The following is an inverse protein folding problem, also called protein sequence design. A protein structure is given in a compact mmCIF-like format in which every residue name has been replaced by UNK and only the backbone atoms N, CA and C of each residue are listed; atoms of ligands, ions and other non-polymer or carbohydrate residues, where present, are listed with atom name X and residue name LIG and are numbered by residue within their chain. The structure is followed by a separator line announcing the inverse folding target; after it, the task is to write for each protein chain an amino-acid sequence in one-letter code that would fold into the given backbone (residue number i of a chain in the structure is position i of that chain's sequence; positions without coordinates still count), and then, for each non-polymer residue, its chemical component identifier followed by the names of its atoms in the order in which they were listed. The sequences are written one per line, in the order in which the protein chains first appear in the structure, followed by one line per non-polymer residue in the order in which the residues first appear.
data_IF_329381695733
#
_entry.id   IF_329381695733
#
_cell.length_a   1.000
_cell.length_b   1.000
_cell.length_c   1.000
_cell.angle_alpha   90.00
_cell.angle_beta   90.00
_cell.angle_gamma   90.00
#
_symmetry.space_group_name_H-M   'P 1'
#
loop_
_entity.id
_entity.type
_entity.pdbx_description
1 polymer ?
#
# COMPACT_ATOMS: atom_id res chain seq x y z
N UNK A 1 3.90 24.79 -4.67
CA UNK A 1 3.57 23.52 -5.36
C UNK A 1 1.84 23.44 -4.97
N UNK A 2 1.12 23.19 -6.52
CA UNK A 2 -0.17 22.71 -6.53
C UNK A 2 -0.40 21.79 -5.43
N UNK A 3 -1.48 21.47 -4.47
CA UNK A 3 -1.71 20.33 -4.28
C UNK A 3 -3.25 19.26 -4.88
N UNK A 4 -3.32 18.17 -4.99
CA UNK A 4 -4.24 17.62 -6.11
C UNK A 4 -5.85 18.26 -5.98
N UNK A 5 -5.64 18.70 -4.95
CA UNK A 5 -7.30 19.01 -5.10
C UNK A 5 -7.24 20.65 -5.64
N UNK A 6 -6.08 21.36 -5.67
CA UNK A 6 -6.34 22.39 -6.46
C UNK A 6 -6.62 22.40 -7.56
N UNK A 7 -6.35 20.87 -8.30
CA UNK A 7 -6.34 20.79 -10.07
C UNK A 7 -8.31 20.74 -10.04
N UNK A 8 -8.96 21.30 -11.26
CA UNK A 8 -10.02 21.21 -11.34
C UNK A 8 -10.61 20.20 -12.78
N UNK A 9 -11.38 19.40 -12.33
CA UNK A 9 -11.84 18.19 -12.96
C UNK A 9 -12.37 18.24 -14.36
N UNK A 10 -12.57 19.68 -14.39
CA UNK A 10 -13.86 19.75 -15.94
C UNK A 10 -12.27 20.24 -16.98
N UNK A 11 -11.10 20.93 -15.88
CA UNK A 11 -9.82 21.36 -16.81
C UNK A 11 -8.86 19.88 -17.25
N UNK A 12 -9.24 18.79 -16.27
CA UNK A 12 -8.63 17.67 -16.47
C UNK A 12 -9.22 16.74 -17.97
N UNK A 13 -10.37 16.61 -18.00
CA UNK A 13 -11.06 16.37 -18.95
C UNK A 13 -11.39 16.87 -20.22
N UNK A 14 -10.44 18.23 -20.13
CA UNK A 14 -10.01 19.11 -21.19
C UNK A 14 -8.88 18.52 -21.99
N UNK A 15 -7.95 18.35 -21.31
CA UNK A 15 -6.70 17.20 -21.25
C UNK A 15 -6.95 16.19 -22.17
N UNK A 16 -7.47 15.27 -21.92
CA UNK A 16 -8.19 13.76 -22.26
C UNK A 16 -8.96 14.14 -24.10
N UNK A 17 -9.84 15.36 -23.75
CA UNK A 17 -10.47 15.99 -24.78
C UNK A 17 -9.59 16.53 -26.36
N UNK A 18 -8.52 17.37 -25.71
CA UNK A 18 -7.46 17.58 -26.66
C UNK A 18 -6.77 16.41 -27.14
N UNK A 19 -6.35 15.80 -26.57
CA UNK A 19 -5.32 14.33 -27.01
C UNK A 19 -6.41 13.35 -28.15
N UNK A 20 -7.45 13.43 -27.67
CA UNK A 20 -8.13 12.69 -28.08
C UNK A 20 -8.70 13.03 -30.06
N UNK A 21 -8.56 14.88 -30.08
CA UNK A 21 -9.53 15.52 -31.05
C UNK A 21 -8.40 15.95 -31.48
N UNK A 22 -7.14 16.14 -30.92
CA UNK A 22 -6.09 17.06 -31.93
C UNK A 22 -6.74 18.56 -31.73
N UNK A 23 -7.49 19.11 -31.38
CA UNK A 23 -7.51 20.17 -31.26
C UNK A 23 -8.36 20.82 -29.82
N UNK A 24 -8.02 21.90 -29.97
CA UNK A 24 -8.40 22.95 -28.42
C UNK A 24 -9.76 23.48 -29.08
N UNK A 25 -10.56 23.71 -30.18
CA UNK A 25 -11.68 24.12 -30.39
C UNK A 25 -12.78 22.85 -30.70
N UNK A 26 -12.54 21.92 -31.24
CA UNK A 26 -12.73 20.69 -30.93
C UNK A 26 -13.36 19.90 -29.31
N UNK A 27 -12.09 19.83 -28.72
CA UNK A 27 -11.92 19.92 -26.81
C UNK A 27 -13.09 20.60 -26.35
N UNK A 28 -12.98 21.88 -26.53
CA UNK A 28 -14.01 22.73 -26.31
C UNK A 28 -15.29 22.36 -26.06
N UNK A 29 -15.96 22.39 -27.31
CA UNK A 29 -17.12 21.83 -27.73
C UNK A 29 -17.14 20.48 -26.82
N UNK A 30 -16.85 19.50 -26.45
CA UNK A 30 -16.88 18.09 -25.89
C UNK A 30 -17.04 18.53 -24.45
N UNK A 31 -16.40 19.51 -23.81
CA UNK A 31 -16.59 19.63 -22.34
C UNK A 31 -17.29 20.83 -21.65
N UNK A 32 -17.96 21.60 -23.19
CA UNK A 32 -19.13 22.72 -22.96
C UNK A 32 -18.29 24.15 -22.29
N UNK A 33 -17.14 24.02 -22.87
CA UNK A 33 -16.42 25.29 -22.64
C UNK A 33 -16.52 26.24 -23.94
N UNK A 34 -16.40 27.35 -23.54
CA UNK A 34 -15.69 28.05 -24.81
C UNK A 34 -14.43 27.76 -24.87
N UNK A 35 -14.18 28.36 -26.15
CA UNK A 35 -12.53 28.03 -26.61
C UNK A 35 -11.55 28.78 -25.71
N UNK A 36 -12.01 30.01 -25.67
CA UNK A 36 -10.81 30.91 -24.87
C UNK A 36 -10.71 30.44 -23.27
N UNK A 37 -11.65 30.26 -22.58
CA UNK A 37 -11.92 29.39 -20.95
C UNK A 37 -11.09 28.41 -21.20
N UNK A 38 -11.48 27.30 -22.30
CA UNK A 38 -10.51 25.82 -22.15
C UNK A 38 -9.14 26.52 -22.56
N UNK A 39 -8.35 27.09 -23.30
CA UNK A 39 -7.40 27.60 -22.96
C UNK A 39 -6.83 28.23 -22.24
N UNK A 40 -7.54 28.82 -21.42
CA UNK A 40 -6.90 29.72 -19.96
C UNK A 40 -6.68 28.32 -18.85
N UNK A 41 -7.87 27.53 -19.31
CA UNK A 41 -7.77 26.57 -18.26
C UNK A 41 -6.82 25.44 -18.62
N UNK A 42 -6.55 25.31 -19.74
CA UNK A 42 -4.94 24.48 -20.18
C UNK A 42 -3.58 25.25 -19.42
N UNK A 43 -3.76 26.69 -19.78
CA UNK A 43 -2.27 27.56 -19.46
C UNK A 43 -2.86 27.38 -17.65
N UNK A 44 -3.82 26.88 -17.00
CA UNK A 44 -3.57 27.35 -15.73
C UNK A 44 -3.30 25.94 -15.54
N UNK A 45 -3.50 24.96 -16.10
CA UNK A 45 -2.77 23.24 -15.54
C UNK A 45 -1.36 23.41 -15.88
N UNK A 46 -1.05 23.94 -16.97
CA UNK A 46 0.38 23.92 -17.47
C UNK A 46 1.38 24.83 -16.20
N UNK A 47 0.66 26.21 -15.60
CA UNK A 47 1.45 26.77 -14.21
C UNK A 47 1.34 25.52 -13.21
N UNK A 48 0.08 24.73 -13.13
CA UNK A 48 0.03 24.46 -11.73
C UNK A 48 1.07 22.90 -11.62
N UNK A 49 1.47 22.72 -12.98
CA UNK A 49 2.31 21.38 -13.28
C UNK A 49 4.15 21.76 -13.49
N UNK A 50 4.17 22.96 -13.65
CA UNK A 50 5.17 23.87 -14.13
C UNK A 50 5.82 23.25 -15.89
N UNK A 51 4.85 22.92 -16.58
CA UNK A 51 5.08 22.21 -17.82
C UNK A 51 4.59 22.62 -18.70
N UNK A 52 4.69 23.23 -20.19
CA UNK A 52 3.79 23.14 -21.33
C UNK A 52 3.57 21.18 -21.65
N UNK A 53 2.35 21.15 -21.36
CA UNK A 53 1.31 19.73 -21.78
C UNK A 53 1.46 19.52 -23.03
N UNK A 54 0.89 20.64 -23.99
CA UNK A 54 0.72 20.52 -25.19
C UNK A 54 1.82 21.62 -26.02
N UNK A 55 1.57 21.24 -27.14
CA UNK A 55 2.34 22.26 -28.73
C UNK A 55 1.38 22.13 -29.58
N UNK A 56 1.51 23.25 -30.63
CA UNK A 56 1.34 23.21 -31.93
C UNK A 56 1.97 22.54 -32.61
N UNK A 57 1.13 21.46 -33.45
CA UNK A 57 2.32 21.38 -34.71
C UNK A 57 1.06 21.57 -36.07
N UNK A 58 1.93 20.88 -37.49
CA UNK A 58 0.83 21.07 -38.35
C UNK A 58 -0.18 20.22 -38.15
N UNK A 59 -0.10 18.92 -38.07
CA UNK A 59 -1.46 18.37 -37.54
C UNK A 59 -2.38 18.33 -36.72
N UNK A 60 -1.87 19.78 -36.00
CA UNK A 60 -2.76 19.66 -34.43
C UNK A 60 -2.32 19.98 -32.91
N UNK A 61 -3.11 19.99 -32.30
CA UNK A 61 -2.70 19.65 -30.95
C UNK A 61 -1.71 18.78 -30.33
N UNK A 62 -0.46 18.58 -30.06
CA UNK A 62 0.15 17.24 -29.61
C UNK A 62 0.56 16.75 -28.09
N UNK A 63 0.28 15.91 -27.23
CA UNK A 63 0.85 15.97 -26.18
C UNK A 63 2.43 15.87 -25.91
N UNK A 64 3.53 16.72 -25.03
CA UNK A 64 4.42 17.02 -25.19
C UNK A 64 4.72 15.46 -24.03
N UNK A 65 6.37 15.42 -24.17
CA UNK A 65 6.59 14.18 -22.81
C UNK A 65 5.18 14.34 -21.59
N UNK A 66 6.09 14.88 -20.93
CA UNK A 66 5.17 15.31 -20.07
C UNK A 66 3.56 15.99 -19.86
N UNK A 67 3.28 16.31 -21.10
CA UNK A 67 1.77 16.14 -21.67
C UNK A 67 1.13 14.77 -21.35
N UNK A 68 1.96 13.59 -22.06
CA UNK A 68 1.64 12.37 -21.93
C UNK A 68 1.50 12.00 -20.31
N UNK A 69 2.30 11.92 -19.43
CA UNK A 69 2.36 11.71 -18.24
C UNK A 69 1.01 11.90 -17.75
N UNK A 70 0.91 13.59 -17.82
CA UNK A 70 -0.46 14.40 -16.97
C UNK A 70 -1.56 13.31 -17.72
N UNK A 71 -1.67 13.64 -18.69
CA UNK A 71 -3.35 13.01 -19.83
C UNK A 71 -3.05 11.77 -19.05
N UNK A 72 -2.49 10.30 -18.67
CA UNK A 72 -2.54 9.14 -18.64
C UNK A 72 -2.98 8.73 -17.39
N UNK A 73 -2.30 9.99 -16.13
CA UNK A 73 -3.15 9.83 -14.93
C UNK A 73 -4.15 10.54 -15.30
N UNK A 74 -4.37 11.88 -15.23
CA UNK A 74 -5.66 12.38 -15.16
C UNK A 74 -6.95 11.56 -16.26
N UNK A 75 -6.48 10.66 -16.82
CA UNK A 75 -7.13 9.42 -17.64
C UNK A 75 -7.44 8.30 -16.11
N UNK A 76 -6.64 7.85 -15.46
CA UNK A 76 -7.44 6.65 -14.45
C UNK A 76 -7.43 7.71 -13.55
N UNK A 77 -7.20 8.70 -13.09
CA UNK A 77 -7.75 9.61 -12.31
C UNK A 77 -9.31 9.46 -12.39
N UNK A 78 -10.08 10.02 -13.55
CA UNK A 78 -11.26 10.41 -13.75
C UNK A 78 -12.18 8.93 -14.09
N UNK A 79 -11.50 7.59 -14.05
CA UNK A 79 -12.09 6.03 -13.94
C UNK A 79 -11.83 5.94 -12.75
N UNK A 80 -11.42 6.37 -11.83
CA UNK A 80 -11.37 5.73 -10.73
C UNK A 80 -12.47 6.43 -9.57
N UNK A 81 -12.66 7.99 -10.53
CA UNK A 81 -14.16 8.67 -9.83
C UNK A 81 -15.04 8.13 -10.31
N UNK A 82 -15.22 7.90 -12.01
CA UNK A 82 -16.37 7.29 -12.16
C UNK A 82 -16.91 5.69 -11.95
N UNK A 83 -15.84 5.10 -11.48
CA UNK A 83 -15.80 3.66 -10.80
C UNK A 83 -16.72 4.00 -9.34
N UNK A 84 -15.99 4.85 -8.61
CA UNK A 84 -16.37 5.21 -7.12
C UNK A 84 -18.11 5.97 -7.18
N UNK A 85 -18.04 6.71 -8.19
CA UNK A 85 -19.60 7.03 -8.66
C UNK A 85 -20.73 6.19 -9.55
N UNK A 86 -20.00 4.77 -9.84
CA UNK A 86 -20.66 4.39 -10.65
C UNK A 86 -22.41 3.69 -9.97
N UNK A 87 -23.47 3.94 -10.12
CA UNK A 87 -25.00 3.45 -9.73
C UNK A 87 -25.13 4.15 -8.64
N UNK A 88 -24.52 6.09 -8.36
CA UNK A 88 -24.65 6.22 -7.28
C UNK A 88 -26.07 7.49 -7.48
N UNK A 89 -26.16 7.66 -8.20
CA UNK A 89 -27.26 8.70 -8.88
C UNK A 89 -28.05 7.28 -9.97
N UNK A 90 -29.59 7.55 -9.58
CA UNK A 90 -30.28 7.30 -10.82
C UNK A 90 -31.45 8.27 -11.44
N UNK A 91 -30.66 9.46 -11.37
CA UNK A 91 -31.32 10.72 -11.99
C UNK A 91 -29.95 11.08 -13.58
N UNK A 92 -28.53 10.95 -12.78
CA UNK A 92 -27.57 11.36 -13.38
C UNK A 92 -26.81 9.79 -14.29
N UNK A 93 -26.59 9.41 -15.50
CA UNK A 93 -25.68 8.85 -15.80
C UNK A 93 -24.36 8.47 -15.46
N UNK A 94 -23.53 10.17 -15.30
CA UNK A 94 -22.60 10.64 -15.36
C UNK A 94 -22.29 11.14 -13.92
N UNK A 95 -22.68 10.92 -12.49
CA UNK A 95 -22.12 12.44 -11.46
C UNK A 95 -21.63 12.74 -11.06
N UNK A 96 -20.30 11.98 -11.37
CA UNK A 96 -19.37 12.69 -11.35
C UNK A 96 -18.61 13.01 -11.88
N UNK A 97 -19.05 13.63 -13.31
CA UNK A 97 -18.98 14.84 -14.30
C UNK A 97 -19.78 16.11 -14.13
N UNK A 98 -20.41 16.33 -12.73
CA UNK A 98 -20.44 17.50 -12.03
C UNK A 98 -20.11 17.85 -10.45
N UNK A 99 -19.39 16.81 -10.32
CA UNK A 99 -18.84 16.93 -8.95
C UNK A 99 -17.63 17.44 -8.76
N UNK A 100 -17.23 18.08 -7.92
CA UNK A 100 -15.95 19.51 -7.81
C UNK A 100 -14.71 18.71 -7.01
N UNK A 101 -13.53 19.21 -7.06
CA UNK A 101 -12.58 18.74 -6.16
C UNK A 101 -12.66 19.44 -4.63
N UNK A 102 -13.15 20.95 -4.79
CA UNK A 102 -13.47 20.80 -3.48
C UNK A 102 -14.69 19.95 -2.36
N UNK A 103 -15.85 19.60 -3.08
CA UNK A 103 -16.72 19.00 -2.32
C UNK A 103 -16.26 17.46 -2.15
N UNK A 104 -15.58 16.92 -3.26
CA UNK A 104 -14.66 15.73 -3.21
C UNK A 104 -13.48 15.73 -2.09
N UNK A 105 -12.87 17.09 -1.73
CA UNK A 105 -11.71 17.11 -0.33
C UNK A 105 -12.54 17.21 0.84
N UNK A 106 -13.52 17.77 0.91
CA UNK A 106 -14.74 17.83 1.90
C UNK A 106 -15.51 16.74 2.41
N UNK A 107 -15.90 15.52 1.56
CA UNK A 107 -16.17 14.40 1.61
C UNK A 107 -14.95 13.76 1.90
N UNK A 108 -14.09 13.36 1.63
CA UNK A 108 -13.22 12.49 1.99
C UNK A 108 -12.46 12.87 3.55
N UNK A 109 -12.07 14.23 3.36
CA UNK A 109 -11.68 14.61 5.12
C UNK A 109 -12.73 14.32 5.96
N UNK A 110 -14.00 14.59 5.64
CA UNK A 110 -15.36 13.54 6.78
C UNK A 110 -14.72 12.37 7.08
N UNK A 111 -14.74 11.79 5.45
CA UNK A 111 -14.82 10.30 6.09
C UNK A 111 -13.53 9.99 6.95
N UNK A 112 -12.32 10.61 6.98
CA UNK A 112 -10.97 10.37 7.82
C UNK A 112 -11.58 10.96 9.16
N UNK A 113 -11.69 11.93 9.31
CA UNK A 113 -12.00 12.89 10.61
C UNK A 113 -12.83 12.87 11.32
N UNK A 114 -14.02 10.97 11.00
CA UNK A 114 -15.36 10.89 11.50
C UNK A 114 -16.17 11.87 11.92
N UNK A 115 -15.84 13.07 12.03
CA UNK A 115 -16.83 14.39 12.37
C UNK A 115 -16.39 15.64 11.35
N UNK A 116 -17.23 16.29 11.56
CA UNK A 116 -17.83 17.98 10.59
C UNK A 116 -16.97 18.75 10.99
N UNK A 117 -16.44 18.71 12.93
CA UNK A 117 -15.11 20.03 13.45
C UNK A 117 -13.87 19.01 12.76
N UNK A 118 -13.48 18.20 12.91
CA UNK A 118 -12.25 17.54 12.36
C UNK A 118 -11.98 17.44 11.19
N UNK A 119 -13.33 17.40 10.13
CA UNK A 119 -13.26 17.65 9.00
C UNK A 119 -12.48 19.28 7.94
N UNK A 120 -13.11 19.94 8.89
CA UNK A 120 -12.86 21.26 8.67
C UNK A 120 -11.46 21.78 9.35
N UNK A 121 -11.42 21.36 10.24
CA UNK A 121 -9.79 21.30 10.95
C UNK A 121 -8.31 20.73 9.69
N UNK A 122 -9.12 19.69 9.14
CA UNK A 122 -7.88 18.86 8.13
C UNK A 122 -7.95 19.93 7.04
N UNK A 123 -9.69 20.24 6.44
CA UNK A 123 -9.25 21.06 5.36
C UNK A 123 -8.78 22.65 5.07
N UNK A 124 -9.03 23.16 6.02
CA UNK A 124 -8.61 24.27 6.80
C UNK A 124 -10.17 25.38 6.07
N UNK A 125 -11.40 24.44 5.81
CA UNK A 125 -12.32 25.21 5.48
C UNK A 125 -13.59 25.52 6.32
N UNK A 126 -14.40 26.15 6.83
CA UNK A 126 -15.38 26.39 7.90
C UNK A 126 -16.37 24.99 7.98
N UNK A 127 -16.54 24.73 8.97
CA UNK A 127 -17.28 23.18 9.00
C UNK A 127 -18.71 23.28 8.37
N UNK A 128 -19.12 24.87 8.46
CA UNK A 128 -20.93 25.02 7.39
C UNK A 128 -20.35 24.77 6.31
N UNK A 129 -19.40 25.15 5.26
CA UNK A 129 -18.61 24.91 4.29
C UNK A 129 -18.24 23.78 4.21
N UNK A 130 -17.99 22.87 4.98
CA UNK A 130 -18.05 21.42 4.98
C UNK A 130 -19.40 20.45 4.79
N UNK A 131 -19.88 20.59 6.05
CA UNK A 131 -21.37 20.10 5.88
C UNK A 131 -22.21 20.75 5.05
N UNK A 132 -22.07 22.23 4.25
CA UNK A 132 -23.14 22.27 2.46
C UNK A 132 -22.26 21.62 1.27
N UNK A 133 -20.83 21.47 1.03
CA UNK A 133 -20.30 20.30 0.25
C UNK A 133 -20.59 19.17 -0.09
N UNK A 134 -21.02 18.36 2.08
CA UNK A 134 -21.19 16.89 1.55
C UNK A 134 -22.51 17.38 1.06
N UNK A 135 -23.41 17.93 1.70
CA UNK A 135 -24.75 18.14 1.22
C UNK A 135 -25.22 18.24 -0.32
N UNK A 136 -24.81 19.24 -0.82
CA UNK A 136 -24.60 19.55 -2.17
C UNK A 136 -23.95 18.17 -2.89
N UNK A 137 -22.67 17.45 -2.61
CA UNK A 137 -22.79 16.36 -2.89
C UNK A 137 -24.25 14.80 -2.85
N UNK A 138 -24.68 14.82 -1.56
CA UNK A 138 -25.83 14.46 -1.37
C UNK A 138 -26.87 14.22 -2.15
N UNK A 139 -27.44 15.89 -2.46
CA UNK A 139 -28.24 16.12 -3.27
C UNK A 139 -28.03 15.96 -4.44
N UNK A 140 -27.02 15.90 -5.10
CA UNK A 140 -26.67 15.73 -6.83
C UNK A 140 -26.21 14.36 -6.89
N UNK A 141 -26.65 13.23 -6.36
CA UNK A 141 -26.73 11.93 -6.32
C UNK A 141 -28.11 11.21 -5.96
N UNK A 142 -28.67 12.03 -5.16
CA UNK A 142 -30.65 11.79 -4.49
C UNK A 142 -29.90 10.40 -3.60
N UNK A 143 -29.15 10.48 -2.85
CA UNK A 143 -29.20 9.59 -1.90
C UNK A 143 -27.92 10.01 -0.72
N UNK A 144 -28.38 9.51 0.30
CA UNK A 144 -27.10 9.34 1.73
C UNK A 144 -25.97 8.85 1.39
N UNK A 145 -24.68 9.48 1.58
CA UNK A 145 -23.19 8.91 1.70
C UNK A 145 -23.02 8.84 2.92
N UNK A 146 -23.34 9.52 3.70
CA UNK A 146 -22.82 9.56 5.17
C UNK A 146 -24.58 9.24 6.02
N UNK A 147 -23.54 8.61 7.98
CA UNK A 147 -24.70 8.52 8.33
C UNK A 147 -24.49 8.76 9.76
N UNK A 148 -25.25 9.43 10.55
CA UNK A 148 -24.78 9.97 11.83
C UNK A 148 -25.27 8.74 13.16
N UNK A 149 -23.95 8.02 13.82
CA UNK A 149 -24.39 7.75 14.82
C UNK A 149 -23.73 8.08 15.93
N UNK A 150 -24.23 8.57 17.16
CA UNK A 150 -24.26 9.72 17.99
C UNK A 150 -23.63 10.49 17.80
N UNK A 151 -22.32 10.41 18.28
CA UNK A 151 -21.41 12.09 17.26
C UNK A 151 -20.35 11.94 16.61
N UNK A 152 -20.39 10.41 16.29
CA UNK A 152 -19.25 9.82 14.88
C UNK A 152 -20.49 9.99 13.65
N UNK A 153 -19.70 10.38 12.59
CA UNK A 153 -20.37 10.19 11.27
C UNK A 153 -19.49 9.00 10.53
N UNK A 154 -20.22 8.25 10.19
CA UNK A 154 -19.94 6.92 9.28
C UNK A 154 -20.12 6.65 7.86
N UNK A 155 -19.35 6.36 6.77
CA UNK A 155 -19.58 6.04 5.63
C UNK A 155 -20.58 5.01 5.52
N UNK A 156 -21.37 5.15 4.64
CA UNK A 156 -22.49 4.54 3.76
C UNK A 156 -21.84 3.22 2.76
N UNK A 157 -22.58 2.28 2.19
CA UNK A 157 -21.52 1.57 1.40
C UNK A 157 -21.71 2.09 0.42
N UNK A 158 -22.18 3.04 -0.12
CA UNK A 158 -22.29 4.63 -1.22
C UNK A 158 -20.95 5.28 -0.65
N UNK A 159 -21.05 5.94 0.39
CA UNK A 159 -19.84 6.86 0.40
C UNK A 159 -18.35 5.67 0.54
N UNK A 160 -18.50 4.60 1.63
CA UNK A 160 -17.54 4.33 1.11
C UNK A 160 -16.58 3.96 -0.47
N UNK A 161 -17.44 3.77 -1.50
CA UNK A 161 -17.26 3.62 -3.02
C UNK A 161 -16.46 4.70 -3.47
N UNK A 162 -17.35 5.74 -2.95
CA UNK A 162 -17.07 7.09 -3.56
C UNK A 162 -15.33 7.95 -2.87
N UNK A 163 -15.72 6.90 -1.82
CA UNK A 163 -14.15 7.72 -1.21
C UNK A 163 -13.11 6.98 -1.81
N UNK A 164 -13.10 6.04 -1.69
CA UNK A 164 -12.32 5.14 -2.42
C UNK A 164 -11.46 5.53 -3.66
N UNK A 165 -12.97 5.45 -4.59
CA UNK A 165 -12.65 6.29 -5.95
C UNK A 165 -12.13 7.32 -5.91
N UNK A 166 -12.49 8.31 -5.13
CA UNK A 166 -12.16 10.14 -4.85
C UNK A 166 -10.12 9.96 -4.44
N UNK A 167 -10.01 9.25 -3.17
CA UNK A 167 -8.35 8.86 -2.91
C UNK A 167 -7.84 8.39 -3.96
N UNK A 168 -8.41 7.13 -4.96
CA UNK A 168 -7.23 6.68 -5.84
C UNK A 168 -6.89 7.58 -6.95
N UNK A 169 -8.30 8.43 -7.18
CA UNK A 169 -8.29 9.64 -8.14
C UNK A 169 -7.34 10.78 -8.04
N UNK A 170 -7.06 11.36 -6.42
CA UNK A 170 -6.12 12.12 -5.72
C UNK A 170 -4.63 11.47 -6.06
N UNK A 171 -4.63 10.13 -5.89
CA UNK A 171 -3.72 9.42 -5.77
C UNK A 171 -2.58 9.38 -6.99
N UNK A 172 -3.67 9.35 -8.55
CA UNK A 172 -2.81 9.31 -9.65
C UNK A 172 -2.58 10.59 -10.26
N UNK A 173 -3.32 11.86 -9.48
CA UNK A 173 -2.68 12.85 -9.06
C UNK A 173 -1.83 13.30 -9.23
N UNK A 174 -1.69 13.09 -7.49
CA UNK A 174 -0.29 12.89 -7.10
C UNK A 174 1.21 12.82 -7.55
N UNK A 175 0.69 11.10 -8.42
CA UNK A 175 1.85 10.46 -8.83
C UNK A 175 2.18 11.14 -10.22
N UNK A 176 1.39 12.11 -11.04
CA UNK A 176 1.31 13.18 -12.11
C UNK A 176 2.45 13.79 -11.25
N UNK A 177 2.25 14.67 -10.21
CA UNK A 177 2.71 15.53 -10.13
C UNK A 177 4.28 15.04 -9.58
N UNK A 178 4.91 14.53 -8.62
CA UNK A 178 5.81 13.46 -8.30
C UNK A 178 6.48 12.93 -9.48
N UNK A 179 5.85 12.57 -10.51
CA UNK A 179 6.71 11.90 -11.87
C UNK A 179 7.32 13.05 -12.42
N UNK A 180 7.01 14.29 -12.35
CA UNK A 180 7.05 15.64 -13.23
C UNK A 180 8.36 16.83 -12.16
N UNK A 181 8.31 15.98 -10.69
CA UNK A 181 8.81 17.13 -9.83
C UNK A 181 10.36 16.28 -9.85
N UNK A 182 10.36 14.92 -10.08
CA UNK A 182 11.49 14.09 -10.41
C UNK A 182 12.84 14.68 -11.01
N UNK A 183 11.93 15.08 -12.70
CA UNK A 183 12.83 16.15 -13.71
C UNK A 183 13.26 17.02 -13.12
N UNK A 184 12.72 17.57 -12.51
CA UNK A 184 13.08 19.11 -11.68
C UNK A 184 14.08 18.96 -10.68
N UNK A 185 14.01 18.17 -9.78
CA UNK A 185 15.31 17.98 -8.88
C UNK A 185 14.61 18.43 -7.99
N UNK A 186 13.65 18.81 -7.57
CA UNK A 186 12.73 19.45 -6.17
C UNK A 186 11.44 18.87 -5.57
N UNK A 187 11.71 18.13 -6.19
CA UNK A 187 10.12 17.06 -5.19
C UNK A 187 10.58 15.88 -3.94
N UNK A 188 9.97 15.79 -3.25
CA UNK A 188 9.80 14.87 -2.10
C UNK A 188 8.75 14.19 -2.09
N UNK A 189 8.52 12.58 -2.58
CA UNK A 189 7.60 11.47 -2.74
C UNK A 189 7.64 10.73 -1.50
N UNK A 190 6.28 10.82 -1.19
CA UNK A 190 6.09 9.58 0.01
C UNK A 190 5.54 8.28 -0.38
N UNK A 191 6.22 7.11 -0.14
CA UNK A 191 6.21 5.76 -0.27
C UNK A 191 5.61 5.21 0.75
N UNK A 192 4.03 4.66 0.67
CA UNK A 192 3.48 4.97 1.03
C UNK A 192 2.66 3.30 1.19
N UNK A 193 3.42 1.96 2.31
CA UNK A 193 3.37 0.78 1.95
C UNK A 193 3.07 -0.02 2.97
N UNK A 194 2.27 -1.08 3.31
CA UNK A 194 2.24 -2.10 4.47
C UNK A 194 3.15 -3.62 4.29
N UNK A 195 3.47 -3.44 5.32
CA UNK A 195 4.45 -4.37 5.89
C UNK A 195 3.92 -5.58 6.46
N UNK A 196 4.08 -6.83 6.12
CA UNK A 196 3.39 -7.94 7.33
C UNK A 196 4.68 -8.49 7.98
N UNK A 197 4.17 -9.23 9.15
CA UNK A 197 5.55 -9.72 9.97
C UNK A 197 6.21 -10.41 9.36
N UNK A 198 6.31 -10.77 8.31
CA UNK A 198 7.33 -11.66 7.89
C UNK A 198 8.83 -10.87 6.95
N UNK A 199 8.56 -9.60 6.39
CA UNK A 199 9.08 -8.37 5.49
C UNK A 199 9.56 -7.91 6.37
N UNK A 200 9.67 -7.03 7.37
CA UNK A 200 9.64 -6.13 8.38
C UNK A 200 11.25 -6.29 9.22
N UNK A 201 11.70 -7.42 9.61
CA UNK A 201 12.87 -7.86 10.14
C UNK A 201 13.94 -7.50 9.05
N UNK A 202 14.09 -8.17 7.68
CA UNK A 202 14.82 -7.64 6.64
C UNK A 202 14.76 -7.27 5.58
N UNK A 203 13.46 -7.50 4.51
CA UNK A 203 13.74 -7.37 3.55
C UNK A 203 13.09 -5.32 3.55
N UNK A 204 12.17 -5.10 4.15
CA UNK A 204 11.98 -3.73 4.20
C UNK A 204 12.65 -2.96 4.71
N UNK A 205 13.47 -3.13 5.81
CA UNK A 205 14.40 -2.24 6.40
C UNK A 205 15.78 -2.27 5.10
N UNK A 206 16.03 -3.41 4.74
CA UNK A 206 17.42 -3.68 3.87
C UNK A 206 17.36 -2.56 2.66
N UNK A 207 15.97 -2.70 2.19
CA UNK A 207 15.81 -2.01 0.72
C UNK A 207 15.21 -0.40 1.26
N UNK A 208 14.64 -0.38 2.75
CA UNK A 208 14.78 1.49 2.87
C UNK A 208 15.95 1.68 2.78
N UNK A 209 16.96 1.33 3.51
CA UNK A 209 18.16 1.73 4.02
C UNK A 209 19.26 1.76 2.82
N UNK A 210 18.68 1.44 1.68
CA UNK A 210 19.47 1.55 0.30
C UNK A 210 18.84 2.57 -0.38
N UNK A 211 17.84 2.97 -0.45
CA UNK A 211 16.72 3.72 -0.91
C UNK A 211 17.16 5.21 -0.36
N UNK A 212 17.28 5.20 0.96
CA UNK A 212 17.66 6.51 1.75
C UNK A 212 18.96 6.84 1.74
N UNK A 213 20.12 6.26 1.32
CA UNK A 213 21.17 6.77 1.00
C UNK A 213 21.43 6.80 -0.77
N UNK A 214 20.54 6.36 -1.29
CA UNK A 214 20.68 6.57 -2.89
C UNK A 214 19.86 7.56 -3.23
N UNK A 215 18.88 7.60 -2.98
CA UNK A 215 17.54 9.04 -3.35
C UNK A 215 17.19 9.75 -1.40
N UNK A 216 18.23 10.67 -1.25
CA UNK A 216 17.51 11.31 0.31
C UNK A 216 16.57 11.97 0.28
N UNK A 217 15.63 12.36 -1.21
CA UNK A 217 14.32 13.15 -0.44
C UNK A 217 13.19 12.45 -0.59
N UNK A 218 13.62 10.73 -0.67
CA UNK A 218 12.70 9.68 -0.69
C UNK A 218 12.04 9.84 0.94
N UNK A 219 10.81 9.74 1.18
CA UNK A 219 10.10 9.53 2.54
C UNK A 219 9.18 8.19 2.47
N UNK A 220 9.00 8.18 3.31
CA UNK A 220 8.45 6.53 3.69
C UNK A 220 7.09 6.51 4.71
N UNK A 221 6.07 6.02 4.51
CA UNK A 221 5.13 5.35 5.34
C UNK A 221 4.71 4.01 5.44
N UNK A 222 5.15 3.27 6.57
CA UNK A 222 4.74 2.23 6.67
C UNK A 222 3.96 1.64 7.49
N UNK A 223 2.62 1.27 6.95
CA UNK A 223 1.20 0.37 8.00
C UNK A 223 1.76 -0.72 8.16
N UNK A 224 2.19 -1.23 9.59
CA UNK A 224 1.95 -2.60 10.33
C UNK A 224 1.10 -3.30 10.78
N UNK A 225 0.85 -4.05 10.25
CA UNK A 225 -0.52 -5.06 10.38
C UNK A 225 -0.71 -6.86 9.76
N UNK A 226 -1.60 -6.89 9.81
CA UNK A 226 -2.38 -7.90 9.46
C UNK A 226 -2.73 -8.18 7.90
N UNK A 227 -2.58 -9.32 7.55
CA UNK A 227 -3.38 -8.93 5.61
C UNK A 227 -4.57 -8.44 6.18
N UNK A 228 -5.68 -8.94 7.00
CA UNK A 228 -7.16 -8.21 7.04
C UNK A 228 -7.16 -6.62 7.30
N UNK A 229 -6.20 -6.46 8.30
CA UNK A 229 -5.49 -4.71 8.34
C UNK A 229 -5.11 -4.14 7.48
N UNK A 230 -4.25 -4.91 6.53
CA UNK A 230 -3.69 -3.97 5.40
C UNK A 230 -4.69 -4.20 3.82
N UNK A 231 -5.49 -4.97 3.36
CA UNK A 231 -5.79 -4.95 2.34
C UNK A 231 -6.83 -4.09 2.17
N UNK A 232 -7.40 -3.22 3.15
CA UNK A 232 -8.54 -1.94 2.91
C UNK A 232 -7.87 -0.98 2.71
N UNK A 233 -6.71 -0.94 2.89
CA UNK A 233 -5.73 0.50 3.18
C UNK A 233 -5.29 0.00 1.43
N UNK A 234 -4.64 -0.81 1.39
CA UNK A 234 -4.34 -1.05 0.23
C UNK A 234 -5.46 -0.74 -0.99
N UNK A 235 -6.69 -1.21 -1.04
CA UNK A 235 -7.80 -1.25 -1.73
C UNK A 235 -8.42 0.49 -1.63
N UNK A 236 -7.60 1.23 -1.18
CA UNK A 236 -8.78 2.93 -0.32
C UNK A 236 -7.73 3.70 -1.16
N UNK A 237 -6.34 3.28 -1.42
CA UNK A 237 -5.18 4.03 -1.85
C UNK A 237 -4.40 4.68 -0.99
N UNK A 238 -4.53 4.24 0.26
CA UNK A 238 -3.87 4.91 1.52
C UNK A 238 -2.46 4.12 1.37
N UNK A 239 -2.29 2.84 0.99
CA UNK A 239 -1.04 2.43 0.70
C UNK A 239 -1.16 2.03 -0.97
N UNK A 240 0.15 1.72 -1.51
CA UNK A 240 0.44 1.28 -2.36
C UNK A 240 0.80 0.14 -3.44
N UNK A 241 1.36 -0.43 -1.92
CA UNK A 241 1.90 -2.00 -1.98
C UNK A 241 1.91 -2.58 -0.67
N UNK A 242 1.61 -3.61 -0.54
CA UNK A 242 1.71 -4.77 0.85
C UNK A 242 3.22 -5.05 0.63
N UNK A 243 3.91 -5.43 1.19
CA UNK A 243 4.98 -6.52 1.28
C UNK A 243 5.37 -7.47 2.22
N UNK A 244 4.92 -8.81 2.16
CA UNK A 244 5.11 -9.70 2.71
C UNK A 244 4.49 -11.66 2.62
N UNK A 245 3.58 -12.08 3.07
CA UNK A 245 3.48 -13.19 2.33
C UNK A 245 2.01 -13.63 1.71
N UNK A 246 2.39 -13.61 0.14
CA UNK A 246 1.04 -13.98 -1.06
C UNK A 246 0.42 -14.83 -0.85
N UNK A 247 -1.31 -14.67 -1.45
CA UNK A 247 -1.93 -15.49 -0.99
C UNK A 247 -1.78 -17.02 -2.20
N UNK A 248 -1.98 -17.93 -1.95
CA UNK A 248 -1.78 -18.94 -2.90
C UNK A 248 -3.23 -18.91 -4.35
N UNK A 249 -4.08 -18.07 -3.83
CA UNK A 249 -4.94 -17.83 -5.20
C UNK A 249 -4.82 -16.37 -5.79
N UNK A 250 -5.37 -16.39 -6.89
CA UNK A 250 -5.63 -14.93 -7.48
C UNK A 250 -6.88 -14.28 -6.40
N UNK A 251 -6.98 -13.17 -6.82
CA UNK A 251 -7.96 -12.14 -5.92
C UNK A 251 -7.74 -10.79 -7.03
N UNK A 252 -9.44 -10.94 -7.61
CA UNK A 252 -9.49 -9.64 -9.27
C UNK A 252 -8.71 -9.02 -9.24
N UNK A 253 -9.10 -7.94 -8.04
CA UNK A 253 -8.92 -6.81 -7.68
C UNK A 253 -7.54 -6.00 -7.52
N UNK A 254 -6.42 -7.47 -6.79
CA UNK A 254 -4.90 -7.65 -7.03
C UNK A 254 -4.48 -7.98 -7.83
N UNK A 255 -2.75 -7.69 -7.87
CA UNK A 255 -2.21 -8.58 -8.72
C UNK A 255 -0.59 -8.50 -7.33
N UNK A 256 -0.18 -10.05 -7.44
CA UNK A 256 0.71 -10.58 -6.23
C UNK A 256 2.15 -11.02 -6.83
N UNK A 257 3.00 -10.63 -6.55
CA UNK A 257 4.53 -10.50 -7.58
C UNK A 257 5.89 -10.96 -5.92
N UNK A 258 5.73 -12.94 -6.49
CA UNK A 258 6.62 -13.18 -5.65
C UNK A 258 7.87 -13.15 -5.72
N UNK A 259 8.71 -13.00 -4.60
CA UNK A 259 10.07 -12.13 -4.32
C UNK A 259 10.59 -13.58 -4.07
N UNK A 260 10.12 -14.36 -3.18
CA UNK A 260 11.03 -15.30 -2.69
C UNK A 260 10.52 -16.66 -1.81
N UNK A 261 10.88 -17.65 -0.95
CA UNK A 261 10.07 -18.52 -0.48
C UNK A 261 10.73 -18.68 0.77
N UNK A 262 10.27 -18.98 1.95
CA UNK A 262 10.49 -18.65 3.37
C UNK A 262 9.80 -20.42 3.99
N UNK A 263 10.79 -20.92 5.39
CA UNK A 263 10.18 -21.92 5.33
C UNK A 263 10.57 -21.92 7.35
N UNK A 264 9.53 -22.02 8.28
CA UNK A 264 9.88 -22.10 9.48
C UNK A 264 10.64 -22.69 9.88
N UNK A 265 11.11 -22.66 11.04
CA UNK A 265 12.15 -23.40 11.77
C UNK A 265 11.66 -23.35 13.31
N UNK A 266 12.37 -24.37 14.32
CA UNK A 266 12.20 -24.09 15.81
C UNK A 266 13.01 -23.15 16.16
N UNK A 267 12.95 -21.95 16.62
CA UNK A 267 13.86 -21.28 17.64
C UNK A 267 13.59 -21.53 18.75
N UNK A 268 15.09 -21.22 19.63
CA UNK A 268 15.24 -21.45 21.55
C UNK A 268 16.42 -20.44 21.33
N UNK A 269 16.75 -20.22 22.46
CA UNK A 269 17.71 -19.50 23.34
C UNK A 269 18.94 -20.10 23.33
N UNK A 270 20.29 -19.27 22.27
CA UNK A 270 21.54 -20.07 22.07
C UNK A 270 22.11 -21.37 23.66
N UNK A 271 21.69 -21.31 24.50
CA UNK A 271 22.16 -22.25 25.56
C UNK A 271 20.75 -23.65 25.71
N UNK A 272 19.75 -23.73 24.98
CA UNK A 272 18.59 -24.65 25.15
C UNK A 272 19.46 -25.67 24.93
N UNK A 273 18.88 -26.82 26.01
CA UNK A 273 19.21 -28.05 25.81
C UNK A 273 19.49 -29.09 24.39
N UNK A 274 18.21 -28.84 23.84
CA UNK A 274 18.38 -29.08 22.01
C UNK A 274 19.37 -28.36 21.31
N UNK A 275 20.15 -27.32 21.38
CA UNK A 275 21.10 -27.20 20.35
C UNK A 275 22.21 -27.96 20.02
N UNK A 276 22.52 -27.72 18.78
CA UNK A 276 23.59 -29.49 18.54
C UNK A 276 22.58 -30.27 17.86
N UNK A 277 21.16 -30.61 18.45
CA UNK A 277 20.51 -31.80 18.27
C UNK A 277 20.05 -31.55 16.53
N UNK A 278 20.70 -32.16 15.60
CA UNK A 278 20.26 -32.07 14.12
C UNK A 278 18.86 -32.50 13.49
N UNK A 279 18.16 -33.61 14.55
CA UNK A 279 16.94 -34.00 13.25
C UNK A 279 15.86 -34.09 15.10
N UNK A 280 15.95 -33.16 16.03
CA UNK A 280 14.78 -33.57 17.09
C UNK A 280 13.81 -34.13 16.96
N UNK A 281 13.43 -35.39 17.57
CA UNK A 281 11.90 -35.51 17.15
C UNK A 281 10.49 -34.87 17.73
N UNK A 282 9.35 -34.97 17.57
CA UNK A 282 8.54 -34.35 17.76
C UNK A 282 8.33 -34.66 19.49
N UNK A 283 8.58 -35.65 20.54
CA UNK A 283 8.47 -35.92 21.72
C UNK A 283 9.19 -34.93 22.24
N UNK A 284 10.91 -34.85 21.90
CA UNK A 284 11.59 -34.06 22.23
C UNK A 284 11.58 -32.48 22.20
N UNK A 285 10.96 -32.47 21.17
CA UNK A 285 10.30 -31.18 21.00
C UNK A 285 9.05 -30.45 22.13
N UNK A 286 8.16 -31.82 22.23
CA UNK A 286 7.37 -31.48 23.30
C UNK A 286 7.27 -31.62 24.65
N UNK A 287 8.64 -31.95 24.87
CA UNK A 287 9.16 -32.41 25.95
C UNK A 287 9.16 -30.61 27.08
N UNK A 288 9.07 -29.36 26.23
CA UNK A 288 9.87 -28.31 26.25
C UNK A 288 8.37 -27.38 26.43
N UNK A 289 8.56 -26.50 27.21
CA UNK A 289 7.29 -25.02 27.46
C UNK A 289 7.78 -24.30 25.90
N UNK A 290 6.16 -23.97 24.99
CA UNK A 290 6.53 -23.40 23.86
C UNK A 290 5.43 -21.94 24.34
N UNK A 291 6.23 -21.25 22.85
CA UNK A 291 5.76 -19.97 23.12
C UNK A 291 4.88 -19.54 21.79
N UNK A 292 3.82 -19.71 21.54
CA UNK A 292 2.94 -19.65 20.27
C UNK A 292 2.38 -18.43 19.88
N UNK A 293 2.08 -18.69 18.57
CA UNK A 293 1.67 -17.17 17.72
C UNK A 293 -0.29 -17.18 18.06
N UNK A 294 -0.92 -15.87 18.02
CA UNK A 294 -2.09 -15.97 18.80
C UNK A 294 -3.01 -17.01 17.89
N UNK A 295 -4.11 -16.95 18.69
CA UNK A 295 -5.45 -17.99 17.89
C UNK A 295 -5.37 -17.38 16.23
N UNK A 296 -6.34 -18.45 15.67
CA UNK A 296 -6.23 -17.75 14.21
C UNK A 296 -5.19 -17.09 13.52
N UNK A 297 -4.27 -17.73 13.52
CA UNK A 297 -3.10 -16.98 12.89
C UNK A 297 -2.01 -18.09 11.79
N UNK A 298 -1.92 -18.03 10.46
CA UNK A 298 -0.99 -18.61 9.81
C UNK A 298 -0.54 -19.70 10.47
N UNK A 299 0.26 -19.20 11.08
CA UNK A 299 2.12 -19.63 12.42
C UNK A 299 1.18 -20.72 13.56
N UNK A 300 -0.07 -20.29 13.91
CA UNK A 300 -0.22 -20.99 14.75
C UNK A 300 -1.27 -22.21 14.71
N UNK A 301 -1.90 -21.81 13.16
CA UNK A 301 -2.51 -23.44 11.96
C UNK A 301 -1.04 -24.01 11.97
N UNK A 302 -0.09 -23.47 10.95
CA UNK A 302 0.91 -24.50 11.56
C UNK A 302 1.66 -25.28 12.52
N UNK A 303 2.01 -24.44 13.63
CA UNK A 303 1.78 -25.11 14.85
C UNK A 303 1.31 -26.64 15.26
N UNK A 304 0.12 -26.44 15.37
CA UNK A 304 -0.85 -27.15 15.43
C UNK A 304 -1.12 -28.28 14.23
N UNK A 305 -1.10 -28.11 13.45
CA UNK A 305 -0.07 -28.92 12.43
C UNK A 305 0.87 -30.38 12.28
N UNK A 306 1.88 -28.85 13.31
CA UNK A 306 3.33 -29.88 13.42
C UNK A 306 3.31 -31.05 14.51
N UNK A 307 2.51 -30.70 15.47
CA UNK A 307 1.70 -31.48 16.92
C UNK A 307 0.77 -32.25 16.86
N UNK A 308 0.19 -32.47 15.40
CA UNK A 308 -1.57 -33.08 15.70
C UNK A 308 -1.24 -34.43 15.41
N UNK A 309 -0.15 -35.12 15.43
CA UNK A 309 0.02 -36.90 15.80
C UNK A 309 0.39 -37.16 16.87
N UNK A 310 0.28 -36.12 18.05
CA UNK A 310 0.97 -36.76 19.23
C UNK A 310 0.00 -35.53 20.50
N UNK A 311 0.47 -36.31 21.80
CA UNK A 311 0.28 -35.04 23.12
C UNK A 311 0.84 -34.20 22.56
N UNK A 312 0.10 -32.61 22.20
CA UNK A 312 0.96 -31.58 22.42
C UNK A 312 1.47 -30.80 23.62
N UNK A 313 2.79 -30.32 23.40
CA UNK A 313 3.56 -29.54 24.33
C UNK A 313 2.50 -28.82 25.18
N UNK A 314 2.75 -27.96 26.87
CA UNK A 314 2.47 -27.54 27.47
C UNK A 314 2.60 -26.11 26.53
N UNK A 315 1.80 -25.15 26.67
CA UNK A 315 2.13 -23.29 25.88
C UNK A 315 1.37 -22.67 27.21
N UNK A 316 2.24 -21.85 27.95
CA UNK A 316 2.16 -20.99 28.98
C UNK A 316 2.05 -19.63 28.15
N UNK A 317 2.43 -19.64 27.47
CA UNK A 317 2.64 -17.95 26.50
C UNK A 317 2.13 -17.78 25.13
N UNK A 318 0.61 -17.18 24.73
CA UNK A 318 0.44 -16.56 23.42
C UNK A 318 1.41 -15.12 23.56
N UNK A 319 2.15 -15.12 22.42
CA UNK A 319 2.41 -13.79 21.99
C UNK A 319 2.89 -14.00 20.12
N UNK A 320 2.38 -12.89 19.42
CA UNK A 320 2.66 -12.70 18.20
C UNK A 320 4.03 -11.73 18.27
N UNK A 321 4.38 -10.91 19.66
CA UNK A 321 5.72 -9.68 18.95
C UNK A 321 7.07 -10.72 19.33
N UNK A 322 7.77 -10.62 18.10
CA UNK A 322 8.73 -11.35 18.27
C UNK A 322 10.27 -10.68 19.16
N UNK A 323 9.68 -9.12 19.25
CA UNK A 323 10.35 -8.47 20.42
C UNK A 323 10.43 -9.74 22.04
N UNK A 324 9.06 -9.93 22.23
CA UNK A 324 8.99 -10.61 23.31
C UNK A 324 9.31 -11.66 23.22
N UNK A 325 9.08 -12.02 22.18
CA UNK A 325 8.82 -14.04 22.06
C UNK A 325 10.40 -13.92 22.08
N UNK A 326 11.71 -12.93 21.32
CA UNK A 326 13.28 -13.39 21.43
C UNK A 326 13.46 -13.12 22.68
N UNK A 327 13.09 -11.99 23.60
CA UNK A 327 13.63 -11.78 24.49
C UNK A 327 13.40 -13.16 26.02
N UNK A 328 12.18 -14.00 25.90
CA UNK A 328 11.62 -14.87 26.68
C UNK A 328 12.91 -16.16 26.62
N UNK A 329 12.62 -16.31 24.82
CA UNK A 329 13.67 -17.60 24.44
C UNK A 329 14.93 -17.19 25.39
N UNK A 330 15.53 -16.43 25.63
CA UNK A 330 16.62 -16.11 26.17
C UNK A 330 17.06 -16.14 27.83
N UNK A 331 15.72 -16.35 28.14
CA UNK A 331 15.78 -16.36 29.56
C UNK A 331 15.18 -17.86 30.34
N UNK A 332 14.65 -18.69 29.15
CA UNK A 332 14.26 -19.84 29.66
C UNK A 332 14.39 -20.95 28.74
N UNK A 333 13.69 -22.04 28.73
CA UNK A 333 13.98 -23.38 27.98
C UNK A 333 13.01 -23.53 26.93
N UNK A 334 12.66 -22.14 26.33
CA UNK A 334 11.07 -22.40 25.72
C UNK A 334 11.74 -22.43 24.24
N UNK A 335 10.82 -23.27 23.32
CA UNK A 335 10.76 -23.65 21.96
C UNK A 335 9.72 -22.24 21.45
N UNK A 336 9.79 -22.37 20.33
CA UNK A 336 8.65 -21.43 19.41
C UNK A 336 8.80 -21.47 17.78
N UNK A 337 8.06 -21.61 16.73
CA UNK A 337 7.88 -21.21 15.58
C UNK A 337 8.21 -19.70 14.69
N UNK A 338 8.96 -20.03 14.44
CA UNK A 338 9.56 -18.16 13.79
C UNK A 338 10.26 -18.72 12.29
N UNK A 339 10.28 -17.65 11.38
CA UNK A 339 10.87 -17.44 10.54
C UNK A 339 12.38 -17.48 10.41
N UNK A 340 13.38 -17.45 9.87
CA UNK A 340 14.11 -17.40 9.81
C UNK A 340 14.74 -15.67 10.34
N UNK A 341 14.07 -15.11 9.20
CA UNK A 341 14.55 -13.63 8.90
C UNK A 341 14.22 -13.18 10.27
N UNK A 342 12.88 -13.62 11.12
CA UNK A 342 12.70 -12.76 12.11
C UNK A 342 13.76 -12.69 13.30
N UNK A 343 14.41 -13.87 13.37
CA UNK A 343 15.21 -13.87 14.63
C UNK A 343 17.10 -13.92 13.81
N UNK A 344 17.15 -13.45 12.67
CA UNK A 344 18.25 -14.00 11.90
C UNK A 344 19.60 -12.75 12.66
N UNK A 345 19.19 -11.72 13.27
CA UNK A 345 20.39 -11.11 14.01
C UNK A 345 20.37 -11.38 14.99
N UNK A 346 19.55 -12.15 15.87
CA UNK A 346 19.74 -12.88 16.97
C UNK A 346 20.32 -14.16 17.17
N UNK A 347 20.15 -15.06 16.20
CA UNK A 347 20.84 -16.37 15.55
C UNK A 347 22.48 -15.58 15.52
N UNK A 348 22.32 -14.69 14.50
CA UNK A 348 24.21 -14.14 14.39
C UNK A 348 24.59 -13.54 15.71
N UNK A 349 23.94 -12.84 16.31
CA UNK A 349 24.61 -12.45 17.71
C UNK A 349 24.68 -13.44 18.65
N UNK A 350 24.63 -14.93 18.65
CA UNK A 350 24.55 -15.69 19.06
C UNK A 350 23.62 -16.02 20.14
N UNK A 351 22.80 -15.56 20.25
CA UNK A 351 21.56 -15.33 21.23
C UNK A 351 20.82 -16.03 21.11
N UNK A 352 20.07 -16.55 20.24
CA UNK A 352 19.33 -17.58 19.93
C UNK A 352 19.76 -18.51 18.71
N UNK A 353 19.36 -19.71 18.70
CA UNK A 353 19.79 -21.11 17.64
C UNK A 353 18.56 -21.83 17.14
N UNK A 354 18.92 -22.26 16.26
CA UNK A 354 17.99 -23.26 15.06
C UNK A 354 17.94 -24.31 16.14
N UNK A 355 16.65 -24.49 16.11
CA UNK A 355 16.56 -26.35 16.54
C UNK A 355 16.08 -27.29 15.27
N UNK A 356 16.90 -28.05 15.02
CA UNK A 356 16.87 -29.25 13.92
C UNK A 356 16.76 -28.21 12.54
N UNK A 357 16.19 -28.61 11.48
CA UNK A 357 16.01 -28.38 9.64
C UNK A 357 15.15 -27.39 9.54
N UNK A 358 14.71 -26.67 9.08
CA UNK A 358 13.11 -25.91 8.43
C UNK A 358 12.04 -26.89 8.51
N UNK A 359 11.73 -26.62 8.96
CA UNK A 359 9.96 -27.16 8.63
C UNK A 359 9.65 -27.60 7.05
N UNK A 360 9.40 -28.66 6.35
CA UNK A 360 9.33 -28.74 5.55
C UNK A 360 7.91 -28.26 4.57
N UNK A 361 6.91 -28.77 5.22
CA UNK A 361 4.91 -28.82 5.10
C UNK A 361 4.79 -27.38 5.41
N UNK A 362 5.94 -26.50 5.89
CA UNK A 362 5.56 -24.77 6.01
C UNK A 362 5.82 -23.77 5.19
N UNK A 363 6.20 -24.16 4.11
CA UNK A 363 6.74 -23.59 2.93
C UNK A 363 5.54 -22.37 2.68
N UNK A 364 6.24 -21.16 2.64
CA UNK A 364 5.36 -19.86 2.02
C UNK A 364 6.13 -18.79 1.07
N UNK A 365 5.48 -18.12 0.26
CA UNK A 365 5.83 -17.24 -0.75
C UNK A 365 6.01 -15.97 0.01
N UNK A 366 6.95 -15.10 -0.25
CA UNK A 366 6.55 -13.66 0.29
C UNK A 366 6.86 -12.79 -1.26
N UNK A 367 6.32 -11.70 -1.52
CA UNK A 367 6.22 -10.91 -2.16
C UNK A 367 5.28 -9.75 -2.06
N UNK A 368 5.32 -9.41 -2.81
CA UNK A 368 4.73 -7.53 -3.51
C UNK A 368 3.06 -7.93 -3.91
N UNK A 369 2.21 -7.38 -2.63
CA UNK A 369 0.81 -7.19 -3.30
C UNK A 369 0.26 -5.82 -3.58
N UNK A 370 -0.11 -5.28 -4.67
CA UNK A 370 -0.44 -4.30 -5.35
C UNK A 370 -1.60 -4.30 -5.66
N UNK A 371 -2.90 -2.97 -6.12
CA UNK A 371 -3.81 -2.91 -7.00
C UNK A 371 -3.64 -2.96 -8.05
N UNK A 372 -4.38 -3.77 -8.66
CA UNK A 372 -4.46 -4.52 -10.10
C UNK A 372 -4.40 -3.16 -10.94
N UNK A 373 -4.86 -2.37 -10.94
CA UNK A 373 -4.90 -0.48 -11.61
C UNK A 373 -3.73 0.07 -11.28
N UNK A 374 -2.81 -0.09 -10.52
CA UNK A 374 -1.80 0.67 -9.63
C UNK A 374 -0.69 0.97 -10.43
N UNK A 375 -0.41 2.31 -10.82
CA UNK A 375 1.01 2.32 -11.57
C UNK A 375 2.26 3.21 -10.82
N UNK A 376 2.98 2.48 -10.48
CA UNK A 376 4.30 3.09 -9.99
C UNK A 376 5.08 4.31 -10.52
N UNK A 377 4.91 5.48 -9.47
CA UNK A 377 6.08 6.67 -9.77
C UNK A 377 7.24 5.88 -10.26
N UNK A 378 8.45 7.10 -10.87
CA UNK A 378 9.53 6.63 -10.48
C UNK A 378 10.12 5.95 -9.78
N UNK A 379 9.86 7.22 -8.55
CA UNK A 379 10.46 6.62 -6.96
C UNK A 379 9.98 5.25 -6.55
N UNK A 380 8.53 5.00 -6.74
CA UNK A 380 7.84 3.91 -5.92
C UNK A 380 8.41 2.90 -7.14
N UNK A 381 8.97 3.11 -8.47
CA UNK A 381 9.57 1.83 -9.04
C UNK A 381 10.80 1.50 -8.44
N UNK A 382 11.44 2.28 -8.35
CA UNK A 382 13.21 2.08 -7.72
C UNK A 382 12.97 1.36 -6.33
N UNK A 383 12.37 1.41 -5.78
CA UNK A 383 11.79 1.09 -4.62
C UNK A 383 11.56 -0.30 -4.45
N UNK A 384 10.63 -0.72 -5.59
CA UNK A 384 10.34 -1.89 -5.82
C UNK A 384 11.60 -2.50 -6.72
N UNK A 385 12.67 -2.33 -7.36
CA UNK A 385 13.28 -2.69 -7.71
C UNK A 385 14.31 -2.94 -6.64
N UNK A 386 14.73 -2.16 -5.85
CA UNK A 386 15.50 -2.55 -4.50
C UNK A 386 14.64 -3.50 -3.53
N UNK A 387 13.57 -3.67 -3.39
CA UNK A 387 13.02 -4.96 -2.98
C UNK A 387 13.58 -6.07 -3.07
N UNK A 388 13.54 -6.35 -5.10
CA UNK A 388 13.60 -7.39 -5.08
C UNK A 388 15.05 -7.88 -5.27
N UNK A 389 15.95 -6.29 -5.75
CA UNK A 389 17.50 -7.23 -5.57
C UNK A 389 17.83 -7.30 -4.24
N UNK A 390 17.44 -7.26 -2.98
CA UNK A 390 17.22 -7.08 -1.70
C UNK A 390 16.61 -8.66 -1.51
N UNK A 391 15.95 -9.37 -2.25
CA UNK A 391 15.44 -10.79 -2.62
C UNK A 391 15.89 -11.99 -2.74
N UNK A 392 16.71 -11.00 -4.01
CA UNK A 392 17.87 -12.17 -4.49
C UNK A 392 19.21 -12.21 -3.82
N UNK A 393 19.30 -11.46 -3.60
CA UNK A 393 20.78 -11.45 -2.83
C UNK A 393 20.54 -12.98 -1.27
N UNK A 394 19.84 -12.31 -0.72
CA UNK A 394 18.91 -12.79 0.20
C UNK A 394 18.55 -14.77 -0.13
N UNK A 395 18.13 -14.77 -1.16
CA UNK A 395 17.94 -16.45 -2.13
C UNK A 395 19.47 -17.05 -2.38
N UNK A 396 20.57 -16.06 -2.24
CA UNK A 396 22.17 -16.65 -2.82
C UNK A 396 22.53 -16.71 -1.42
N UNK A 397 22.33 -16.26 -0.39
CA UNK A 397 23.37 -15.98 0.77
C UNK A 397 22.43 -17.47 1.45
N UNK A 398 20.98 -17.39 1.29
CA UNK A 398 20.31 -19.09 1.84
C UNK A 398 20.99 -20.15 1.02
N UNK A 399 20.77 -20.29 -0.20
CA UNK A 399 21.33 -21.30 -1.09
C UNK A 399 23.26 -21.87 -0.40
N UNK A 400 23.81 -20.52 -0.28
CA UNK A 400 25.44 -20.56 0.20
C UNK A 400 25.38 -21.03 1.50
N UNK A 401 24.46 -21.02 2.41
CA UNK A 401 24.66 -21.50 3.39
C UNK A 401 23.69 -22.77 3.34
N UNK A 402 22.87 -23.26 2.43
CA UNK A 402 22.63 -24.46 2.85
C UNK A 402 23.60 -25.33 1.99
N UNK A 403 24.45 -25.11 1.10
CA UNK A 403 25.63 -25.80 0.39
C UNK A 403 26.44 -26.47 1.58
N UNK A 404 26.82 -25.76 2.85
CA UNK A 404 27.58 -26.42 3.90
C UNK A 404 28.87 -25.69 4.03
N UNK A 405 29.07 -24.24 2.92
CA UNK A 405 30.74 -23.60 2.84
C UNK A 405 30.94 -22.53 3.35
N UNK A 406 29.77 -22.09 4.17
CA UNK A 406 30.07 -20.83 4.89
C UNK A 406 29.20 -20.94 6.29
N UNK A 407 30.52 -21.35 7.13
CA UNK A 407 30.18 -20.82 8.73
C UNK A 407 29.67 -19.52 9.15
N UNK A 408 28.84 -19.58 9.83
CA UNK A 408 27.24 -18.32 9.80
C UNK A 408 28.30 -17.18 10.19
N UNK A 409 28.19 -15.74 9.10
CA UNK A 409 29.11 -15.11 9.26
C UNK A 409 28.10 -14.03 10.02
#
# INVERSE_FOLDING_TARGET
MSAPFDLNLRHLRALLAIEEHGSITAAADIVSLSQPALTQGLSKLERQFGYTLFERRSGGMVPTPMGKIVVERSRSALEHLSQGAKGLSTVFQNPEKLMTMTQLRAFVALAEAGSFAGAAHNTGLSQTAVHRAVGDLEQMIGGKLVERRGRVVWLNTAGKRLARGTRLAVAEISAAIADLELDSGSGSEMIAFGALPLSRPFLVPAAMARMARDEPRAAFKVLEGSWRELIEPLRDGVIDMVVGTVRPYEIADLYQMPLFEDRLVVAAGSKHPLVGVENPTKEQLAAYPWIVAPANTPLREQWERFFADIEGPTIPIECGSVMIIGRLLTEGDFLTLLSPDQVALQIRSGLLARIGPPLEDSKRTIGITTRRSWRPTATQRRFLDLLRGVSEERKNNMDIMADGVGGWI
#
